data_IF_088408791351
#
_entry.id   IF_088408791351
#
_cell.length_a   1.000
_cell.length_b   1.000
_cell.length_c   1.000
_cell.angle_alpha   90.00
_cell.angle_beta   90.00
_cell.angle_gamma   90.00
#
_symmetry.space_group_name_H-M   'P 1'
#
loop_
_entity.id
_entity.type
_entity.pdbx_description
1 polymer ?
#
# COMPACT_ATOMS: atom_id res chain seq x y z
N UNK A 1 3.79 29.91 -10.15
CA UNK A 1 2.32 29.50 -11.30
C UNK A 1 2.97 28.12 -10.93
N UNK A 2 1.51 27.31 -10.80
CA UNK A 2 1.23 26.14 -11.07
C UNK A 2 1.68 24.82 -12.14
N UNK A 3 2.40 23.98 -11.97
CA UNK A 3 2.35 22.83 -12.99
C UNK A 3 2.13 21.87 -12.07
N UNK A 4 0.85 21.58 -11.66
CA UNK A 4 0.08 20.44 -11.32
C UNK A 4 -1.15 20.29 -11.86
N UNK A 5 -1.03 20.20 -13.57
CA UNK A 5 -1.98 19.50 -14.16
C UNK A 5 -1.26 19.10 -15.15
N UNK A 6 -1.87 17.94 -15.79
CA UNK A 6 -2.51 16.92 -16.22
C UNK A 6 -2.17 15.44 -15.62
N UNK A 7 -2.26 15.18 -14.34
CA UNK A 7 -3.07 13.44 -14.58
C UNK A 7 -4.38 13.33 -14.33
N UNK A 8 -4.98 13.30 -15.17
CA UNK A 8 -6.35 12.88 -15.57
C UNK A 8 -6.79 11.29 -14.35
N UNK A 9 -6.84 11.89 -13.29
CA UNK A 9 -6.97 10.38 -12.24
C UNK A 9 -7.93 10.11 -12.91
N UNK A 10 -8.11 8.38 -12.98
CA UNK A 10 -9.48 7.98 -13.37
C UNK A 10 -10.35 7.72 -12.67
N UNK A 11 -11.44 8.36 -12.99
CA UNK A 11 -12.52 7.93 -11.63
C UNK A 11 -12.39 6.86 -11.04
N UNK A 12 -12.78 6.58 -9.37
CA UNK A 12 -12.66 5.86 -8.09
C UNK A 12 -13.95 5.30 -7.78
N UNK A 13 -14.98 4.85 -8.44
CA UNK A 13 -15.96 4.97 -7.33
C UNK A 13 -16.22 4.74 -6.02
N UNK A 14 -16.50 5.39 -4.71
CA UNK A 14 -16.80 4.79 -3.93
C UNK A 14 -15.42 5.52 -3.29
N UNK A 15 -14.46 6.32 -3.61
CA UNK A 15 -12.84 6.76 -3.34
C UNK A 15 -13.05 7.89 -3.23
N UNK A 16 -12.85 8.43 -2.61
CA UNK A 16 -12.00 10.20 -2.91
C UNK A 16 -10.76 9.91 -3.27
N UNK A 17 -9.90 9.75 -4.49
CA UNK A 17 -8.19 9.19 -4.26
C UNK A 17 -7.34 10.93 -4.20
N UNK A 18 -8.13 12.12 -4.27
CA UNK A 18 -7.42 13.04 -3.28
C UNK A 18 -7.41 13.19 -1.85
N UNK A 19 -8.44 12.79 -1.49
CA UNK A 19 -8.19 13.19 -0.18
C UNK A 19 -7.45 11.37 0.60
N UNK A 20 -7.51 10.46 -0.13
CA UNK A 20 -6.87 9.00 0.25
C UNK A 20 -5.34 9.67 0.30
N UNK A 21 -4.79 10.16 -1.04
CA UNK A 21 -3.57 10.69 -1.23
C UNK A 21 -2.94 11.66 -0.21
N UNK A 22 -3.82 12.70 0.11
CA UNK A 22 -3.43 13.70 1.14
C UNK A 22 -3.31 13.37 2.68
N UNK A 23 -3.85 11.84 2.49
CA UNK A 23 -3.81 11.54 4.20
C UNK A 23 -2.54 10.62 4.49
N UNK A 24 -2.06 10.40 3.13
CA UNK A 24 -0.73 9.59 3.04
C UNK A 24 0.44 10.27 3.14
N UNK A 25 0.13 11.86 2.74
CA UNK A 25 1.06 13.13 2.72
C UNK A 25 1.74 12.95 1.10
N UNK A 26 0.64 12.67 -0.16
CA UNK A 26 1.23 12.83 -1.34
C UNK A 26 2.25 11.43 -2.02
N UNK A 27 2.17 10.55 -1.25
CA UNK A 27 2.90 9.55 -1.57
C UNK A 27 1.98 7.91 -2.44
N UNK A 28 1.87 8.31 -3.83
CA UNK A 28 1.44 7.66 -4.48
C UNK A 28 1.38 6.31 -5.05
N UNK A 29 2.82 6.16 -4.84
CA UNK A 29 3.29 4.64 -4.26
C UNK A 29 2.81 3.78 -3.58
N UNK A 30 3.03 4.47 -2.38
CA UNK A 30 2.10 3.97 -1.42
C UNK A 30 1.13 3.33 -1.25
N UNK A 31 0.14 4.90 -1.77
CA UNK A 31 -1.13 4.80 -2.38
C UNK A 31 -1.51 3.75 -2.75
N UNK A 32 -0.98 3.56 -4.05
CA UNK A 32 -1.19 2.39 -5.18
C UNK A 32 -0.84 0.85 -4.51
N UNK A 33 0.21 0.85 -3.60
CA UNK A 33 0.44 -0.74 -2.77
C UNK A 33 -1.30 -0.67 -1.70
N UNK A 34 -1.61 0.25 -0.79
CA UNK A 34 -2.54 0.30 -0.02
C UNK A 34 -3.97 -0.08 -0.92
N UNK A 35 -4.51 0.16 -2.22
CA UNK A 35 -5.04 -0.31 -2.76
C UNK A 35 -5.16 -1.48 -3.21
N UNK A 36 -4.24 -2.04 -3.65
CA UNK A 36 -3.77 -3.34 -4.14
C UNK A 36 -4.10 -4.23 -3.28
N UNK A 37 -3.64 -3.67 -2.03
CA UNK A 37 -3.64 -4.92 -1.06
C UNK A 37 -4.91 -4.93 -0.33
N UNK A 38 -5.77 -3.71 -0.52
CA UNK A 38 -6.84 -3.92 -0.10
C UNK A 38 -7.40 -4.74 -0.97
N UNK A 39 -7.60 -4.58 -1.89
CA UNK A 39 -8.61 -5.37 -3.28
C UNK A 39 -8.33 -6.67 -3.28
N UNK A 40 -6.54 -7.43 -2.74
CA UNK A 40 -6.36 -8.93 -2.86
C UNK A 40 -6.65 -9.21 -1.38
N UNK A 41 -6.68 -8.67 -0.22
CA UNK A 41 -7.14 -9.16 1.25
C UNK A 41 -8.13 -9.15 1.58
N UNK A 42 -9.11 -8.44 1.11
CA UNK A 42 -10.69 -8.33 1.09
C UNK A 42 -11.88 -8.51 0.59
N UNK A 43 -11.16 -9.62 -1.10
CA UNK A 43 -12.37 -10.64 -1.87
C UNK A 43 -13.03 -11.36 -0.86
N UNK A 44 -13.18 -11.63 0.10
CA UNK A 44 -13.67 -12.32 1.25
C UNK A 44 -14.27 -12.27 2.48
N UNK A 45 -14.01 -10.71 2.56
CA UNK A 45 -14.50 -9.76 3.63
C UNK A 45 -16.42 -10.03 3.67
N UNK A 46 -17.04 -9.58 2.86
CA UNK A 46 -18.29 -9.51 3.18
C UNK A 46 -18.79 -11.11 3.61
N UNK A 47 -18.22 -11.97 3.12
CA UNK A 47 -18.68 -13.55 3.36
C UNK A 47 -18.32 -14.03 5.04
N UNK A 48 -17.05 -13.55 5.47
CA UNK A 48 -16.71 -13.70 6.47
C UNK A 48 -17.67 -12.95 7.84
N UNK A 49 -17.96 -11.62 7.65
CA UNK A 49 -18.53 -10.96 8.56
C UNK A 49 -19.62 -11.92 8.49
N UNK A 50 -20.48 -11.91 7.04
CA UNK A 50 -22.14 -12.59 6.96
C UNK A 50 -22.08 -13.75 8.12
N UNK A 51 -20.42 -14.74 7.97
CA UNK A 51 -20.34 -16.09 8.52
C UNK A 51 -20.49 -15.40 10.20
N UNK A 52 -19.41 -14.81 10.70
CA UNK A 52 -19.59 -14.30 11.74
C UNK A 52 -21.01 -14.03 12.61
N UNK A 53 -21.46 -13.50 12.25
CA UNK A 53 -22.86 -12.63 12.37
C UNK A 53 -24.00 -13.75 12.28
N UNK A 54 -24.03 -15.07 11.53
CA UNK A 54 -24.79 -15.94 11.28
C UNK A 54 -24.54 -17.61 12.34
N UNK A 55 -22.90 -17.16 12.55
CA UNK A 55 -22.76 -17.74 13.51
C UNK A 55 -23.02 -17.68 15.45
N UNK A 56 -23.42 -16.17 15.30
CA UNK A 56 -23.22 -15.93 16.61
C UNK A 56 -21.86 -15.06 16.90
N UNK A 57 -21.16 -14.93 16.29
CA UNK A 57 -19.93 -14.79 16.85
C UNK A 57 -19.72 -13.04 17.04
N UNK A 58 -20.77 -12.64 17.29
CA UNK A 58 -20.60 -11.07 16.97
C UNK A 58 -18.88 -9.95 17.50
N UNK A 59 -18.09 -11.05 17.91
CA UNK A 59 -16.91 -10.30 18.64
C UNK A 59 -15.93 -10.42 17.44
N UNK A 60 -16.07 -11.31 16.24
CA UNK A 60 -15.20 -11.66 15.48
C UNK A 60 -15.62 -10.71 14.20
N UNK A 61 -17.05 -10.62 13.93
CA UNK A 61 -17.53 -9.37 13.27
C UNK A 61 -17.64 -7.94 13.91
N UNK A 62 -17.30 -7.73 14.85
CA UNK A 62 -16.87 -6.27 15.40
C UNK A 62 -15.55 -5.89 15.32
N UNK A 63 -14.62 -6.95 15.17
CA UNK A 63 -13.29 -6.88 14.93
C UNK A 63 -12.68 -6.52 13.23
N UNK A 64 -13.93 -7.48 12.51
CA UNK A 64 -13.55 -7.48 10.93
C UNK A 64 -13.76 -6.37 10.76
N UNK A 65 -15.64 -5.80 11.28
CA UNK A 65 -15.82 -4.31 10.83
C UNK A 65 -14.55 -3.19 11.60
N UNK A 66 -14.05 -3.18 12.65
CA UNK A 66 -12.89 -2.46 12.88
C UNK A 66 -11.76 -2.17 12.03
N UNK A 67 -11.09 -2.90 11.30
CA UNK A 67 -9.96 -3.39 10.90
C UNK A 67 -10.75 -2.75 9.89
N UNK A 68 -11.07 -3.09 8.60
CA UNK A 68 -12.10 -2.70 7.65
C UNK A 68 -12.47 -0.84 7.70
N UNK A 69 -12.76 -0.56 8.62
CA UNK A 69 -13.27 1.13 8.95
C UNK A 69 -11.70 1.57 8.85
N UNK A 70 -10.50 1.44 9.48
CA UNK A 70 -9.32 1.57 9.34
C UNK A 70 -8.42 1.78 8.29
N UNK A 71 -8.91 1.22 7.36
CA UNK A 71 -8.31 1.03 6.29
C UNK A 71 -8.92 1.36 5.09
N UNK A 72 -9.99 1.40 4.72
CA UNK A 72 -11.32 1.62 4.33
C UNK A 72 -11.08 3.37 4.79
N UNK A 73 -10.71 4.27 6.09
CA UNK A 73 -10.80 5.56 5.79
C UNK A 73 -9.23 5.82 5.49
N UNK A 74 -8.32 5.10 5.08
CA UNK A 74 -7.11 5.79 4.95
C UNK A 74 -6.88 5.99 3.43
N UNK A 75 -7.79 5.02 2.55
CA UNK A 75 -8.11 4.85 1.46
C UNK A 75 -8.93 6.10 0.85
N UNK A 76 -9.67 7.05 1.36
CA UNK A 76 -10.52 7.61 1.14
C UNK A 76 -12.08 6.98 0.81
N UNK A 77 -12.24 5.78 0.88
CA UNK A 77 -13.80 5.05 1.00
C UNK A 77 -14.42 5.80 2.23
N UNK A 78 -14.55 6.99 2.36
CA UNK A 78 -15.77 7.61 3.76
C UNK A 78 -16.52 6.68 3.80
N UNK A 79 -17.71 6.41 2.92
CA UNK A 79 -18.47 5.97 2.92
C UNK A 79 -18.85 4.64 3.20
N UNK A 80 -17.50 3.69 2.76
CA UNK A 80 -17.78 2.37 3.47
C UNK A 80 -17.11 2.38 5.00
N UNK A 81 -15.98 3.76 5.58
CA UNK A 81 -16.01 3.49 6.83
C UNK A 81 -16.82 4.17 7.61
N UNK A 82 -17.93 4.89 7.54
CA UNK A 82 -18.99 5.21 7.79
C UNK A 82 -19.93 3.91 8.80
N UNK A 83 -20.05 3.47 6.96
CA UNK A 83 -21.04 1.89 7.22
C UNK A 83 -20.16 1.08 8.34
N UNK A 84 -18.88 0.68 8.08
CA UNK A 84 -18.22 -0.46 9.11
C UNK A 84 -18.51 0.68 10.66
N UNK A 85 -18.75 1.69 11.07
CA UNK A 85 -18.35 2.49 12.39
C UNK A 85 -20.19 2.14 12.55
N UNK A 86 -20.88 2.09 12.00
CA UNK A 86 -22.33 1.51 12.40
C UNK A 86 -22.70 0.27 12.11
N UNK A 87 -22.23 -0.59 11.53
CA UNK A 87 -22.14 -1.94 11.77
C UNK A 87 -21.66 -2.39 13.12
N UNK A 88 -20.39 -2.16 13.36
CA UNK A 88 -19.47 -2.38 14.80
C UNK A 88 -20.32 -1.56 15.36
N UNK A 89 -20.91 -0.46 15.58
CA UNK A 89 -21.60 -0.19 16.77
C UNK A 89 -23.08 -1.02 17.20
N UNK A 90 -24.02 -1.11 15.96
CA UNK A 90 -24.91 -1.84 16.16
C UNK A 90 -24.98 -3.58 16.47
N UNK A 91 -23.56 -4.05 16.33
CA UNK A 91 -23.00 -5.53 16.81
C UNK A 91 -23.24 -5.09 18.41
N UNK A 92 -22.49 -4.23 19.03
CA UNK A 92 -21.75 -3.77 20.24
C UNK A 92 -23.02 -3.02 20.80
N UNK A 93 -23.74 -3.08 20.65
CA UNK A 93 -24.93 -2.76 21.39
C UNK A 93 -26.58 -3.75 20.88
N UNK A 94 -25.95 -4.91 20.31
CA UNK A 94 -27.19 -5.92 20.28
C UNK A 94 -28.43 -5.30 19.43
N UNK A 95 -28.14 -4.61 18.71
CA UNK A 95 -29.04 -3.75 17.57
C UNK A 95 -29.40 -4.72 16.53
N UNK A 96 -30.05 -6.10 16.55
CA UNK A 96 -30.46 -7.06 15.83
C UNK A 96 -31.04 -6.77 14.70
N UNK A 97 -31.95 -6.00 14.82
CA UNK A 97 -33.08 -5.77 14.20
C UNK A 97 -32.39 -4.32 12.75
N UNK A 98 -31.31 -4.11 13.13
CA UNK A 98 -30.29 -2.85 12.47
C UNK A 98 -29.20 -3.41 11.34
N UNK A 99 -28.84 -5.07 12.03
CA UNK A 99 -27.63 -5.43 11.34
C UNK A 99 -28.41 -5.85 9.90
N UNK A 100 -28.84 -6.27 9.68
CA UNK A 100 -29.77 -6.99 8.15
C UNK A 100 -29.62 -5.85 7.07
N UNK A 101 -29.94 -4.91 7.36
CA UNK A 101 -30.08 -3.54 6.04
C UNK A 101 -28.70 -2.87 6.31
N UNK A 102 -27.68 -2.86 7.49
CA UNK A 102 -26.59 -2.41 7.39
C UNK A 102 -25.65 -3.50 7.25
N UNK A 103 -25.71 -4.67 6.92
CA UNK A 103 -24.92 -5.76 6.44
C UNK A 103 -25.57 -5.17 4.84
N UNK A 104 -26.68 -4.94 4.30
CA UNK A 104 -26.76 -4.77 2.85
C UNK A 104 -25.77 -3.58 2.08
N UNK A 105 -26.19 -2.26 3.09
CA UNK A 105 -25.48 -1.33 2.99
C UNK A 105 -24.11 -1.69 2.90
N UNK A 106 -23.35 -2.31 3.21
CA UNK A 106 -21.91 -3.03 3.76
C UNK A 106 -21.47 -3.27 2.17
N UNK A 107 -22.07 -4.49 1.75
CA UNK A 107 -21.94 -5.10 0.62
C UNK A 107 -21.66 -4.52 -0.70
N UNK A 108 -23.07 -3.35 -0.20
CA UNK A 108 -23.10 -2.63 -1.66
C UNK A 108 -22.10 -1.79 -1.93
N UNK A 109 -21.57 -0.86 -0.57
CA UNK A 109 -20.27 -0.32 -0.41
C UNK A 109 -18.91 -1.00 -1.13
N UNK A 110 -18.78 -2.17 -0.36
CA UNK A 110 -17.88 -2.93 -0.32
C UNK A 110 -17.42 -3.28 -2.05
N UNK A 111 -18.82 -3.50 -2.74
CA UNK A 111 -18.50 -3.73 -3.98
C UNK A 111 -17.99 -2.80 -4.93
N UNK A 112 -18.46 -1.44 -4.51
CA UNK A 112 -18.30 -0.40 -5.19
C UNK A 112 -17.22 -0.11 -5.16
N UNK A 113 -16.31 0.09 -3.91
CA UNK A 113 -14.85 -0.15 -3.60
C UNK A 113 -13.91 -0.65 -4.54
N UNK A 114 -14.41 -2.18 -4.26
CA UNK A 114 -13.43 -3.24 -4.82
C UNK A 114 -13.51 -2.92 -6.78
N UNK A 115 -14.82 -2.51 -7.28
CA UNK A 115 -14.47 -2.20 -9.04
C UNK A 115 -14.02 -1.20 -8.67
N UNK A 116 -13.94 -0.04 -7.79
CA UNK A 116 -13.33 1.19 -7.95
C UNK A 116 -11.73 1.16 -8.09
N UNK A 117 -11.56 0.60 -7.16
CA UNK A 117 -9.82 -0.31 -7.58
C UNK A 117 -9.30 -0.96 -8.55
N UNK A 118 -10.28 -2.36 -9.02
CA UNK A 118 -9.95 -2.97 -9.94
C UNK A 118 -10.50 -2.13 -11.03
N UNK A 119 -10.89 -0.75 -11.28
CA UNK A 119 -10.91 0.05 -12.80
C UNK A 119 -9.47 0.66 -12.39
N UNK A 120 -9.34 1.43 -11.59
CA UNK A 120 -8.02 2.08 -11.39
C UNK A 120 -6.98 1.60 -11.78
N UNK A 121 -6.52 0.35 -11.11
CA UNK A 121 -5.52 -1.08 -11.72
C UNK A 121 -5.42 -1.21 -13.13
N UNK A 122 -6.88 -1.02 -13.96
CA UNK A 122 -6.51 -1.78 -15.11
C UNK A 122 -6.76 -0.58 -15.87
N UNK A 123 -6.80 0.51 -15.72
CA UNK A 123 -6.16 2.07 -16.17
C UNK A 123 -4.88 2.35 -16.21
N UNK A 124 -4.56 1.99 -15.16
CA UNK A 124 -2.97 2.19 -14.92
C UNK A 124 -2.45 0.74 -15.88
N UNK A 125 -2.86 -0.42 -16.06
CA UNK A 125 -1.96 -1.20 -16.64
C UNK A 125 -2.39 -1.21 -18.15
N UNK A 126 -3.15 -0.50 -18.94
CA UNK A 126 -3.16 0.02 -20.57
C UNK A 126 -2.16 0.40 -20.33
N UNK A 127 -1.21 -0.48 -21.88
CA UNK A 127 -0.38 -0.36 -22.53
C UNK A 127 -0.17 1.41 -22.88
N UNK A 128 0.41 2.11 -22.30
CA UNK A 128 1.30 3.31 -22.81
C UNK A 128 1.58 2.76 -24.70
N UNK A 129 0.57 2.99 -25.33
CA UNK A 129 1.36 3.11 -26.86
C UNK A 129 2.66 3.27 -26.88
N UNK A 130 3.20 2.13 -26.92
CA UNK A 130 5.18 2.38 -27.90
C UNK A 130 5.33 3.76 -28.08
N UNK A 131 6.01 4.66 -27.12
CA UNK A 131 7.01 5.48 -27.17
C UNK A 131 7.99 5.59 -26.29
N UNK A 132 9.10 4.37 -26.88
CA UNK A 132 10.48 4.74 -26.71
C UNK A 132 10.71 6.10 -26.80
N UNK A 133 10.84 6.91 -25.23
CA UNK A 133 12.25 7.81 -25.51
C UNK A 133 12.88 7.55 -24.30
N UNK A 134 13.99 7.17 -24.70
CA UNK A 134 14.54 6.77 -23.49
C UNK A 134 15.48 8.01 -22.92
N UNK A 135 14.50 8.68 -22.08
CA UNK A 135 14.71 9.96 -20.49
C UNK A 135 16.47 9.20 -20.10
N UNK A 136 17.37 9.40 -19.94
CA UNK A 136 18.24 8.92 -19.24
C UNK A 136 17.91 9.51 -17.81
N UNK A 137 16.86 8.85 -16.91
CA UNK A 137 16.92 8.67 -15.21
C UNK A 137 17.97 8.89 -14.86
N UNK A 138 19.16 9.92 -14.71
CA UNK A 138 20.20 9.95 -13.74
C UNK A 138 19.48 9.58 -12.46
N UNK A 139 20.09 8.49 -11.82
CA UNK A 139 20.06 7.72 -9.99
C UNK A 139 19.73 9.09 -9.39
N UNK A 140 18.69 9.57 -8.96
CA UNK A 140 17.78 10.56 -7.80
C UNK A 140 18.45 10.14 -6.69
N UNK A 141 19.85 10.70 -6.51
CA UNK A 141 20.74 10.05 -5.17
C UNK A 141 19.76 11.23 -3.98
N UNK A 142 19.06 12.05 -4.25
CA UNK A 142 18.13 13.10 -3.22
C UNK A 142 16.77 12.67 -2.81
N UNK A 143 16.40 11.51 -3.57
CA UNK A 143 15.23 10.74 -3.63
C UNK A 143 15.74 9.28 -2.66
N UNK A 144 16.74 8.56 -3.35
CA UNK A 144 17.20 7.33 -2.75
C UNK A 144 17.88 7.43 -1.18
N UNK A 145 18.49 8.63 -1.13
CA UNK A 145 19.15 9.00 0.67
C UNK A 145 18.50 8.16 1.91
N UNK A 146 17.17 8.86 2.02
CA UNK A 146 16.15 8.18 3.09
C UNK A 146 16.18 7.28 2.96
N UNK A 147 15.54 6.32 1.83
CA UNK A 147 15.32 5.38 1.82
C UNK A 147 16.94 4.09 1.85
N UNK A 148 17.93 4.72 1.80
CA UNK A 148 18.86 3.77 2.31
C UNK A 148 19.79 4.31 3.63
N UNK A 149 19.54 5.38 4.10
CA UNK A 149 19.68 5.35 5.81
C UNK A 149 18.33 4.41 6.63
N UNK A 150 17.06 4.51 5.92
CA UNK A 150 16.06 3.79 6.82
C UNK A 150 16.27 2.29 6.49
N UNK A 151 16.93 1.70 5.33
CA UNK A 151 17.28 0.38 5.79
C UNK A 151 18.58 -0.05 6.20
N UNK A 152 19.44 0.90 6.28
CA UNK A 152 20.69 0.38 6.84
C UNK A 152 20.39 0.27 8.72
N UNK A 153 19.44 1.24 8.99
CA UNK A 153 18.84 1.45 10.64
C UNK A 153 18.13 -0.25 10.69
N UNK A 154 17.32 -0.53 9.66
CA UNK A 154 16.72 -1.73 9.96
C UNK A 154 17.23 -2.90 10.12
N UNK A 155 18.09 -3.37 9.11
CA UNK A 155 19.25 -3.96 9.15
C UNK A 155 20.19 -4.06 10.26
N UNK A 156 20.40 -2.94 10.62
CA UNK A 156 21.45 -2.53 11.91
C UNK A 156 20.54 -3.63 13.18
N UNK A 157 19.30 -3.01 12.77
CA UNK A 157 18.47 -3.65 13.81
C UNK A 157 18.01 -4.85 14.11
N UNK A 158 18.28 -5.89 13.14
CA UNK A 158 17.10 -6.65 12.81
C UNK A 158 16.07 -7.30 12.51
N UNK A 159 15.82 -6.27 11.65
CA UNK A 159 14.00 -6.13 11.16
C UNK A 159 13.70 -6.80 9.90
N UNK A 160 12.93 -7.38 10.17
CA UNK A 160 12.07 -8.26 8.36
C UNK A 160 11.25 -7.00 7.86
N UNK A 161 11.20 -5.94 7.90
CA UNK A 161 10.67 -4.66 7.35
C UNK A 161 11.81 -4.60 6.27
N UNK A 162 13.22 -4.41 6.89
CA UNK A 162 14.09 -4.10 5.40
C UNK A 162 13.21 -4.76 3.60
N UNK A 163 12.87 -5.97 4.15
CA UNK A 163 12.30 -7.01 2.81
C UNK A 163 11.24 -6.13 1.82
N UNK A 164 10.45 -4.89 2.53
CA UNK A 164 9.51 -4.48 2.18
C UNK A 164 9.92 -3.02 1.37
N UNK A 165 10.77 -3.13 1.66
CA UNK A 165 12.01 -1.46 0.71
C UNK A 165 13.09 -2.04 -0.22
N UNK A 166 13.42 -3.44 -0.52
CA UNK A 166 13.73 -4.01 -1.75
C UNK A 166 13.41 -3.67 -2.79
N UNK A 167 12.08 -3.91 -3.23
CA UNK A 167 10.81 -3.92 -4.36
C UNK A 167 11.11 -2.40 -4.68
N UNK A 168 11.16 -1.45 -4.04
CA UNK A 168 11.40 0.22 -3.98
C UNK A 168 13.03 0.45 -4.64
N UNK A 169 13.67 -0.07 -4.19
CA UNK A 169 15.23 0.06 -5.03
C UNK A 169 15.74 -0.76 -5.71
N UNK A 170 14.85 -1.79 -6.09
CA UNK A 170 14.83 -3.07 -7.86
C UNK A 170 14.47 -1.79 -9.06
N UNK A 171 13.42 -1.00 -8.49
CA UNK A 171 12.91 0.36 -10.10
C UNK A 171 13.74 1.30 -9.70
N UNK A 172 14.43 1.76 -9.27
CA UNK A 172 15.54 2.66 -9.11
C UNK A 172 16.84 2.73 -9.33
N UNK A 173 17.31 1.30 -9.57
CA UNK A 173 18.57 0.82 -9.79
C UNK A 173 18.88 -0.25 -10.83
N UNK A 174 18.03 -0.42 -11.81
CA UNK A 174 17.83 -1.07 -12.62
C UNK A 174 18.46 -0.88 -13.63
N UNK A 175 18.83 0.24 -13.81
CA UNK A 175 20.46 0.60 -14.55
C UNK A 175 21.38 1.19 -13.98
N UNK A 176 21.62 1.17 -13.04
CA UNK A 176 22.56 1.99 -12.11
C UNK A 176 23.99 1.29 -11.76
N UNK A 177 24.17 0.31 -12.49
CA UNK A 177 25.79 -0.73 -12.83
C UNK A 177 26.07 -1.48 -11.47
N UNK A 178 24.70 -1.43 -10.54
CA UNK A 178 24.78 -2.08 -9.39
C UNK A 178 24.36 -3.41 -9.10
N UNK A 179 23.66 -3.71 -10.09
CA UNK A 179 22.56 -4.97 -10.29
C UNK A 179 23.24 -6.01 -9.16
N UNK A 180 24.39 -6.52 -9.53
CA UNK A 180 25.13 -7.58 -9.23
C UNK A 180 25.03 -7.26 -7.22
N UNK A 181 25.57 -6.36 -6.66
CA UNK A 181 25.58 -6.03 -5.35
C UNK A 181 23.80 -6.25 -4.94
N UNK A 182 23.21 -5.77 -5.97
CA UNK A 182 21.50 -5.54 -5.62
C UNK A 182 21.17 -7.06 -5.43
N UNK A 183 21.62 -8.00 -6.17
CA UNK A 183 20.99 -9.21 -6.30
C UNK A 183 21.58 -9.76 -5.11
N UNK A 184 22.90 -9.80 -4.88
CA UNK A 184 23.56 -10.21 -3.58
C UNK A 184 22.55 -9.78 -1.84
N UNK A 185 22.29 -8.34 -2.05
CA UNK A 185 21.49 -7.76 -1.19
C UNK A 185 20.03 -8.24 -1.13
N UNK A 186 19.55 -8.85 -1.76
CA UNK A 186 18.37 -9.42 -2.36
C UNK A 186 18.28 -10.90 -1.54
N UNK A 187 19.50 -11.72 -2.20
CA UNK A 187 19.86 -13.72 -1.31
C UNK A 187 19.88 -13.12 0.10
N UNK A 188 21.04 -12.50 0.20
CA UNK A 188 21.19 -12.06 2.08
C UNK A 188 19.68 -11.92 2.98
N UNK A 189 18.92 -11.08 1.93
CA UNK A 189 17.54 -10.71 2.98
C UNK A 189 16.48 -11.79 2.90
N UNK A 190 16.54 -12.41 1.87
CA UNK A 190 15.88 -14.07 2.17
C UNK A 190 16.37 -15.07 2.84
N UNK A 191 17.94 -15.21 2.92
CA UNK A 191 18.80 -15.80 4.24
C UNK A 191 18.53 -15.16 5.54
N UNK A 192 17.66 -14.36 5.60
CA UNK A 192 17.84 -13.28 6.84
C UNK A 192 19.37 -13.26 7.22
N UNK A 193 20.35 -13.61 6.72
CA UNK A 193 21.75 -12.42 6.79
C UNK A 193 21.68 -10.95 7.03
N UNK A 194 21.14 -10.66 8.06
CA UNK A 194 21.19 -9.02 8.00
C UNK A 194 22.86 -8.40 7.85
N UNK A 195 23.71 -8.96 8.48
CA UNK A 195 24.83 -8.41 8.56
C UNK A 195 25.55 -8.35 6.94
N UNK A 196 25.18 -9.38 6.07
CA UNK A 196 25.87 -9.24 4.67
C UNK A 196 24.92 -8.30 3.73
N UNK A 197 23.44 -8.40 4.31
CA UNK A 197 22.42 -7.48 3.82
C UNK A 197 22.86 -5.96 4.01
N UNK A 198 23.53 -5.54 4.97
CA UNK A 198 23.94 -4.41 5.59
C UNK A 198 25.06 -4.01 4.64
N UNK A 199 26.02 -5.24 4.37
CA UNK A 199 27.64 -4.81 4.05
C UNK A 199 27.02 -4.26 2.51
N UNK A 200 26.03 -5.55 1.59
CA UNK A 200 25.70 -5.15 0.36
C UNK A 200 25.02 -3.89 0.49
N UNK A 201 23.72 -3.19 0.87
CA UNK A 201 23.20 -1.80 1.41
C UNK A 201 24.28 -0.95 1.19
N UNK A 202 25.32 -1.01 1.79
CA UNK A 202 26.71 0.16 2.28
C UNK A 202 27.50 -0.05 0.83
N UNK A 203 27.97 -1.42 0.19
CA UNK A 203 28.54 -1.21 -1.12
C UNK A 203 27.74 -0.53 -2.11
N UNK A 204 26.32 -0.91 -2.36
CA UNK A 204 25.58 -0.25 -3.51
C UNK A 204 25.32 1.44 -3.09
N UNK A 205 25.16 2.04 -2.00
CA UNK A 205 25.00 3.29 -1.69
C UNK A 205 26.19 4.26 -1.74
N UNK A 206 27.66 3.40 -1.87
CA UNK A 206 29.48 4.02 -2.38
C UNK A 206 28.86 4.33 -3.50
N UNK A 207 28.90 3.05 -3.99
CA UNK A 207 28.63 3.13 -5.68
C UNK A 207 28.05 4.21 -6.05
N UNK A 208 26.89 4.46 -5.36
CA UNK A 208 25.94 5.76 -5.81
C UNK A 208 26.56 6.97 -5.37
N UNK A 209 27.31 6.94 -4.50
CA UNK A 209 27.45 8.22 -3.91
C UNK A 209 26.52 9.19 -2.98
N UNK A 210 26.07 7.58 -2.16
CA UNK A 210 24.70 8.36 -1.33
C UNK A 210 25.08 7.92 0.30
N UNK A 211 25.58 8.97 0.98
CA UNK A 211 25.86 9.02 2.28
C UNK A 211 24.49 8.60 2.73
N UNK A 212 25.18 7.45 3.75
CA UNK A 212 24.60 6.40 5.06
C UNK A 212 24.40 7.45 6.54
N UNK A 213 25.18 8.67 6.37
CA UNK A 213 25.85 9.58 7.97
C UNK A 213 25.35 10.56 8.05
N UNK A 214 24.31 11.01 8.90
CA UNK A 214 24.07 12.71 8.99
C UNK A 214 24.85 12.98 8.80
N UNK A 215 25.33 14.56 8.19
CA UNK A 215 26.85 15.21 8.50
C UNK A 215 26.26 16.24 9.45
#
# INVERSE_FOLDING_TARGET
>A
MDKASDLSIPDMPGISFSDGLARLGGNLKLYKKLLSQFYSSNTGTVDNINTAISNGNDKAAIILAHTLKGVAANLGANQLAAICTDLETALKQGRIAKIEGLLAKFSTEFTIVMVGISTFEKALALPETKAHDKVNMTVDRALLRPLFVNMAKMLENGMVEAMEHISILEDHLSDAGVQKQFQELKQDLDMFDMDSALINLKSIAMALEISLYED
#
